data_IF_867964205471
#
_entry.id   IF_867964205471
#
_cell.length_a   1.000
_cell.length_b   1.000
_cell.length_c   1.000
_cell.angle_alpha   90.00
_cell.angle_beta   90.00
_cell.angle_gamma   90.00
#
_symmetry.space_group_name_H-M   'P 1'
#
loop_
_entity.id
_entity.type
_entity.pdbx_description
1 polymer ?
#
# COMPACT_ATOMS: atom_id res chain seq x y z
N UNK A 1 1.90 -21.46 10.01
CA UNK A 1 1.48 -20.40 8.71
C UNK A 1 3.34 -20.68 7.77
N UNK A 2 2.84 -21.34 6.33
CA UNK A 2 4.17 -21.35 6.18
C UNK A 2 3.50 -21.00 4.28
N UNK A 3 4.33 -20.03 3.87
CA UNK A 3 4.14 -18.95 2.37
C UNK A 3 5.85 -19.32 1.88
N UNK A 4 5.27 -19.99 0.48
CA UNK A 4 6.24 -19.84 -0.78
C UNK A 4 6.20 -18.67 -1.34
N UNK A 5 6.76 -17.30 -1.74
CA UNK A 5 6.43 -16.34 -2.73
C UNK A 5 7.92 -16.95 -3.90
N UNK A 6 6.95 -17.25 -4.84
CA UNK A 6 7.76 -17.37 -6.40
C UNK A 6 8.43 -16.18 -6.90
N UNK A 7 9.09 -15.38 -6.85
CA UNK A 7 9.25 -14.62 -7.52
C UNK A 7 10.10 -14.55 -8.93
N UNK A 8 9.20 -13.39 -9.98
CA UNK A 8 9.51 -14.07 -11.69
C UNK A 8 9.61 -12.46 -11.87
N UNK A 9 10.63 -11.69 -12.05
CA UNK A 9 11.21 -10.89 -12.07
C UNK A 9 10.88 -10.33 -14.10
N UNK A 10 10.13 -8.91 -13.91
CA UNK A 10 9.87 -8.34 -14.89
C UNK A 10 10.97 -7.02 -15.55
N UNK A 11 11.01 -6.97 -16.59
CA UNK A 11 11.80 -6.20 -16.77
C UNK A 11 11.58 -5.15 -18.18
N UNK A 12 10.50 -5.51 -18.55
CA UNK A 12 9.80 -4.83 -19.73
C UNK A 12 8.53 -5.57 -19.75
N UNK A 13 8.04 -4.46 -20.17
CA UNK A 13 6.58 -4.93 -20.32
C UNK A 13 5.85 -4.24 -22.62
N UNK A 14 4.98 -4.87 -22.97
CA UNK A 14 4.97 -4.56 -24.30
C UNK A 14 3.40 -5.37 -24.60
N UNK A 15 2.71 -4.34 -25.21
CA UNK A 15 1.11 -5.02 -25.87
C UNK A 15 1.57 -6.48 -26.74
N UNK A 16 0.69 -7.40 -27.13
CA UNK A 16 0.65 -8.55 -27.47
C UNK A 16 -0.44 -8.62 -27.83
N UNK A 17 -0.84 -10.26 -28.80
CA UNK A 17 -2.39 -10.37 -29.02
C UNK A 17 -2.79 -11.29 -27.82
N UNK A 18 -2.17 -11.72 -26.73
CA UNK A 18 -2.66 -12.17 -25.72
C UNK A 18 -1.57 -12.18 -24.76
N UNK A 19 -2.72 -12.07 -22.97
CA UNK A 19 -1.28 -11.81 -22.16
C UNK A 19 -0.04 -12.82 -21.70
N UNK A 20 1.02 -12.93 -21.91
CA UNK A 20 1.86 -13.98 -21.08
C UNK A 20 3.10 -13.29 -20.98
N UNK A 21 4.20 -14.21 -20.06
CA UNK A 21 5.81 -13.81 -20.14
C UNK A 21 6.74 -14.52 -20.71
N UNK A 22 7.16 -13.94 -21.14
CA UNK A 22 8.62 -14.72 -22.09
C UNK A 22 9.90 -13.91 -22.09
N UNK A 23 10.84 -14.85 -21.53
CA UNK A 23 12.18 -14.07 -21.81
C UNK A 23 11.92 -12.65 -20.48
N UNK A 24 11.71 -12.95 -19.27
CA UNK A 24 11.64 -11.49 -18.57
C UNK A 24 10.93 -10.44 -19.09
N UNK A 25 9.73 -10.37 -20.12
CA UNK A 25 9.11 -9.45 -20.81
C UNK A 25 7.43 -10.27 -20.29
N UNK A 26 7.09 -8.91 -20.04
CA UNK A 26 5.15 -9.49 -19.58
C UNK A 26 5.08 -8.58 -21.07
N UNK A 27 4.01 -9.44 -21.66
CA UNK A 27 3.42 -9.01 -22.99
C UNK A 27 1.81 -9.29 -22.08
N UNK A 28 1.49 -7.92 -22.82
CA UNK A 28 -0.37 -7.72 -22.09
C UNK A 28 -1.54 -7.86 -23.15
N UNK A 29 -1.97 -8.45 -23.57
CA UNK A 29 -3.69 -7.94 -24.61
C UNK A 29 -4.11 -6.74 -24.24
N UNK A 30 -4.30 -5.48 -24.69
CA UNK A 30 -5.38 -4.56 -24.48
C UNK A 30 -6.55 -4.70 -24.42
N UNK A 31 -7.12 -5.62 -24.80
CA UNK A 31 -8.68 -6.03 -25.53
C UNK A 31 -9.04 -7.03 -24.23
N UNK A 32 -7.90 -8.15 -23.99
CA UNK A 32 -8.52 -9.03 -22.71
C UNK A 32 -8.89 -8.14 -21.56
N UNK A 33 -7.84 -6.84 -21.44
CA UNK A 33 -7.93 -6.29 -19.80
C UNK A 33 -9.44 -5.35 -20.29
N UNK A 34 -9.40 -4.65 -21.43
CA UNK A 34 -10.46 -3.85 -20.98
C UNK A 34 -12.28 -5.04 -21.38
N UNK A 35 -12.43 -5.73 -22.08
CA UNK A 35 -13.41 -6.84 -22.06
C UNK A 35 -13.46 -7.03 -20.27
N UNK A 36 -12.32 -7.37 -19.77
CA UNK A 36 -12.59 -7.86 -18.17
C UNK A 36 -12.98 -6.17 -17.73
N UNK A 37 -12.50 -5.18 -17.36
CA UNK A 37 -13.15 -4.03 -17.28
C UNK A 37 -14.62 -3.76 -17.45
N UNK A 38 -15.18 -3.66 -18.81
CA UNK A 38 -16.42 -3.78 -18.78
C UNK A 38 -17.39 -4.69 -18.95
N UNK A 39 -17.06 -5.56 -18.27
CA UNK A 39 -17.54 -6.89 -17.31
C UNK A 39 -18.37 -6.04 -16.16
N UNK A 40 -18.31 -5.16 -15.43
CA UNK A 40 -18.80 -4.07 -14.51
C UNK A 40 -19.85 -3.12 -15.15
N UNK A 41 -20.67 -3.21 -15.29
CA UNK A 41 -21.72 -2.22 -16.04
C UNK A 41 -21.90 -0.81 -15.60
N UNK A 42 -21.08 -0.77 -14.44
CA UNK A 42 -20.97 1.24 -14.06
C UNK A 42 -19.94 1.61 -14.72
N UNK A 43 -18.90 0.81 -15.45
CA UNK A 43 -17.94 1.70 -16.21
C UNK A 43 -18.53 1.51 -17.71
N UNK A 44 -18.39 2.58 -17.93
CA UNK A 44 -18.63 2.70 -19.93
C UNK A 44 -17.81 2.50 -20.71
N UNK A 45 -16.14 2.84 -19.91
CA UNK A 45 -15.16 2.95 -21.24
C UNK A 45 -14.28 2.67 -20.19
N UNK A 46 -13.39 1.42 -21.32
CA UNK A 46 -11.69 1.59 -20.42
C UNK A 46 -11.02 1.60 -21.78
N UNK A 47 -9.37 1.87 -20.77
CA UNK A 47 -8.06 1.79 -21.93
C UNK A 47 -7.06 1.25 -20.75
N UNK A 48 -6.30 0.77 -21.68
CA UNK A 48 -5.44 0.87 -21.60
C UNK A 48 -3.65 1.33 -21.81
N UNK A 49 -2.60 1.05 -21.18
CA UNK A 49 -1.53 2.06 -21.39
C UNK A 49 -0.26 1.50 -20.84
N UNK A 50 0.73 1.82 -21.38
CA UNK A 50 2.10 1.45 -20.91
C UNK A 50 2.94 2.52 -20.51
N UNK A 51 3.48 2.19 -19.54
CA UNK A 51 4.65 3.55 -18.61
C UNK A 51 5.79 2.82 -18.09
N UNK A 52 7.02 2.87 -19.08
CA UNK A 52 8.25 2.15 -18.19
C UNK A 52 9.45 3.04 -17.47
N UNK A 53 10.29 2.57 -16.51
CA UNK A 53 11.09 3.30 -16.27
C UNK A 53 12.01 4.23 -16.57
N UNK A 54 11.81 5.60 -16.86
CA UNK A 54 12.98 6.58 -17.55
C UNK A 54 11.93 7.05 -18.84
N UNK A 55 10.67 6.74 -18.98
CA UNK A 55 10.67 7.45 -19.94
C UNK A 55 9.62 8.76 -19.26
N UNK A 56 9.41 9.74 -20.47
CA UNK A 56 8.63 10.88 -20.63
C UNK A 56 7.56 10.66 -20.39
N UNK A 57 6.42 10.22 -19.14
CA UNK A 57 5.54 9.82 -19.05
C UNK A 57 4.75 9.99 -17.99
N UNK A 58 3.61 11.43 -17.44
CA UNK A 58 3.17 11.18 -16.48
C UNK A 58 1.85 10.48 -16.26
N UNK A 59 1.69 9.50 -14.96
CA UNK A 59 0.76 8.66 -14.67
C UNK A 59 -0.32 10.21 -13.70
N UNK A 60 -1.78 10.31 -13.73
CA UNK A 60 -2.07 11.49 -13.35
C UNK A 60 -4.15 10.60 -13.63
N UNK A 61 -4.68 11.26 -12.74
CA UNK A 61 -4.20 10.86 -11.10
C UNK A 61 -4.23 9.40 -10.88
N UNK A 62 -3.58 8.60 -9.70
CA UNK A 62 -3.33 7.44 -9.34
C UNK A 62 -4.31 7.31 -8.32
N UNK A 63 -5.36 5.70 -8.81
CA UNK A 63 -5.84 5.89 -7.61
C UNK A 63 -5.00 4.21 -6.43
N UNK A 64 -4.55 3.65 -7.36
CA UNK A 64 -4.20 2.55 -6.66
C UNK A 64 -3.04 1.58 -7.21
N UNK A 65 -2.33 0.93 -6.70
CA UNK A 65 -1.01 0.49 -7.47
C UNK A 65 -1.19 -1.13 -6.81
N UNK A 66 -0.97 -2.29 -8.05
CA UNK A 66 -0.77 -3.44 -7.73
C UNK A 66 0.06 -4.08 -8.13
N UNK A 67 0.13 -5.40 -7.53
CA UNK A 67 1.47 -6.06 -7.93
C UNK A 67 0.69 -7.06 -8.42
N UNK A 68 0.61 -7.73 -9.50
CA UNK A 68 0.40 -9.05 -10.33
C UNK A 68 0.64 -10.19 -9.54
N UNK A 69 -0.13 -11.10 -9.10
CA UNK A 69 0.67 -12.24 -8.56
C UNK A 69 -0.69 -13.31 -8.77
N UNK A 70 -0.35 -14.41 -8.67
CA UNK A 70 -1.19 -16.13 -8.58
C UNK A 70 -1.16 -16.65 -7.30
N UNK A 71 -2.28 -17.11 -6.96
CA UNK A 71 -1.85 -18.77 -6.20
C UNK A 71 -1.66 -19.61 -6.79
N UNK A 72 -0.92 -20.43 -6.98
CA UNK A 72 -0.69 -21.79 -7.54
C UNK A 72 -0.44 -23.06 -6.43
N UNK A 73 -0.31 -23.04 -5.49
CA UNK A 73 -0.51 -24.17 -4.30
C UNK A 73 -1.28 -23.66 -3.00
N UNK A 74 -1.57 -24.12 -2.60
CA UNK A 74 -2.60 -24.33 -1.50
C UNK A 74 -4.13 -23.61 -1.59
N UNK A 75 -5.07 -23.47 -0.47
CA UNK A 75 -5.97 -22.88 -0.35
C UNK A 75 -5.99 -21.37 -0.77
N UNK A 76 -7.73 -20.79 -1.44
CA UNK A 76 -7.92 -19.42 -1.81
C UNK A 76 -7.00 -19.04 -2.93
N UNK A 77 -7.13 -17.70 -3.00
CA UNK A 77 -6.96 -16.89 -3.96
C UNK A 77 -6.69 -15.65 -3.76
N UNK A 78 -6.02 -15.08 -4.46
CA UNK A 78 -5.65 -13.25 -4.11
C UNK A 78 -6.73 -12.59 -3.82
N UNK A 79 -6.69 -11.64 -2.95
CA UNK A 79 -7.66 -10.93 -2.57
C UNK A 79 -8.94 -11.17 -2.28
N UNK A 80 -8.95 -12.35 -1.40
CA UNK A 80 -9.97 -13.39 -0.47
C UNK A 80 -11.03 -12.11 0.15
N UNK A 81 -12.62 -12.25 -0.40
CA UNK A 81 -13.59 -11.81 0.35
C UNK A 81 -13.85 -10.71 -0.96
N UNK A 82 -13.17 -10.00 -1.74
CA UNK A 82 -13.44 -9.49 -2.61
C UNK A 82 -13.54 -9.75 -4.19
N UNK A 83 -12.65 -10.23 -4.60
CA UNK A 83 -12.67 -10.72 -5.88
C UNK A 83 -12.72 -12.46 -5.72
N UNK A 84 -12.42 -13.01 -5.00
CA UNK A 84 -12.16 -14.88 -4.61
C UNK A 84 -12.98 -14.51 -3.08
N UNK A 85 -13.49 -16.21 -3.42
CA UNK A 85 -14.36 -16.42 -2.31
C UNK A 85 -13.21 -16.16 -0.79
N UNK A 86 -14.06 -16.16 0.68
CA UNK A 86 -13.65 -15.91 1.29
C UNK A 86 -13.05 -16.93 2.19
N UNK A 87 -11.48 -17.03 2.30
CA UNK A 87 -10.38 -18.12 2.29
C UNK A 87 -9.33 -17.58 3.24
N UNK A 88 -9.02 -18.21 4.02
CA UNK A 88 -7.47 -17.88 4.88
C UNK A 88 -6.38 -18.21 3.97
N UNK A 89 -5.65 -16.94 3.75
CA UNK A 89 -4.72 -16.63 2.74
C UNK A 89 -3.39 -17.17 3.31
N UNK A 90 -1.87 -16.76 2.96
CA UNK A 90 -0.86 -17.20 3.68
C UNK A 90 -0.18 -18.41 3.95
N UNK A 91 -0.55 -19.50 3.52
CA UNK A 91 -0.27 -20.85 3.40
C UNK A 91 -0.03 -21.62 2.00
N UNK A 92 0.85 -22.09 1.48
CA UNK A 92 1.22 -22.83 0.15
C UNK A 92 2.57 -21.79 -0.67
N UNK A 93 2.09 -21.82 -1.67
CA UNK A 93 2.87 -21.14 -2.51
C UNK A 93 2.08 -19.66 -3.94
N UNK A 94 2.44 -18.68 -3.91
CA UNK A 94 2.08 -17.72 -4.67
C UNK A 94 3.01 -17.52 -5.62
N UNK A 95 3.38 -16.89 -7.10
CA UNK A 95 3.72 -16.42 -7.69
C UNK A 95 3.60 -14.79 -8.10
N UNK A 96 4.61 -14.08 -8.30
CA UNK A 96 4.60 -12.58 -7.89
C UNK A 96 5.31 -12.30 -9.46
N UNK A 97 4.73 -11.68 -10.32
CA UNK A 97 5.37 -10.65 -11.05
C UNK A 97 6.24 -9.37 -11.10
N UNK A 98 6.93 -9.47 -10.41
CA UNK A 98 8.07 -8.36 -9.38
C UNK A 98 8.67 -7.17 -10.46
N UNK A 99 8.53 -6.16 -10.12
CA UNK A 99 8.82 -5.04 -11.25
C UNK A 99 7.81 -4.93 -12.40
N UNK A 100 6.73 -5.89 -12.19
CA UNK A 100 5.45 -5.05 -13.37
C UNK A 100 4.15 -4.54 -11.66
N UNK A 101 3.65 -3.63 -12.09
CA UNK A 101 2.30 -2.96 -11.33
C UNK A 101 1.31 -2.28 -12.29
N UNK A 102 0.74 -3.06 -11.84
CA UNK A 102 -1.38 -2.64 -12.63
C UNK A 102 -1.52 -1.24 -11.95
N UNK A 103 -1.70 -0.13 -12.34
CA UNK A 103 -1.89 0.91 -12.17
C UNK A 103 -3.48 1.47 -12.24
N UNK A 104 -4.36 1.69 -11.36
CA UNK A 104 -5.60 2.34 -11.65
C UNK A 104 -5.87 3.80 -11.94
N UNK A 105 -5.94 4.21 -12.95
CA UNK A 105 -6.36 6.03 -13.23
C UNK A 105 -7.19 5.98 -14.06
N UNK A 106 -8.00 7.47 -14.38
CA UNK A 106 -8.75 7.72 -15.18
C UNK A 106 -9.84 9.31 -14.53
N UNK A 107 -10.82 9.38 -14.89
CA UNK A 107 -11.62 10.37 -13.82
C UNK A 107 -12.23 9.74 -12.52
N UNK A 108 -11.52 10.02 -11.57
CA UNK A 108 -11.41 9.30 -10.15
C UNK A 108 -12.64 10.31 -9.52
N UNK A 109 -13.36 9.77 -8.26
CA UNK A 109 -13.76 10.87 -7.40
C UNK A 109 -13.32 10.54 -6.02
N UNK A 110 -13.25 11.96 -6.05
CA UNK A 110 -12.00 12.69 -4.44
C UNK A 110 -11.04 13.51 -4.89
N UNK A 111 -10.00 14.41 -4.14
CA UNK A 111 -9.75 15.05 -3.86
C UNK A 111 -8.06 14.32 -3.67
N UNK A 112 -7.73 13.46 -3.46
CA UNK A 112 -7.08 12.50 -2.36
C UNK A 112 -6.20 11.55 -2.98
N UNK A 113 -5.98 11.22 -4.87
CA UNK A 113 -5.29 10.85 -6.03
C UNK A 113 -3.75 11.47 -6.08
N UNK A 114 -3.32 10.82 -6.44
CA UNK A 114 -1.45 11.17 -6.61
C UNK A 114 -1.22 11.23 -7.91
N UNK A 115 -0.19 11.28 -8.32
CA UNK A 115 0.62 11.72 -9.55
C UNK A 115 2.05 10.20 -9.34
N UNK A 116 2.45 9.69 -10.48
CA UNK A 116 3.43 9.28 -10.76
C UNK A 116 4.57 9.91 -12.34
N UNK A 117 5.47 10.50 -11.80
CA UNK A 117 6.32 10.76 -12.87
C UNK A 117 7.23 8.98 -13.30
N UNK A 118 7.45 8.99 -14.45
CA UNK A 118 8.26 7.80 -14.91
C UNK A 118 9.90 8.74 -15.13
N UNK A 119 9.68 9.77 -14.77
CA UNK A 119 11.09 10.12 -14.92
C UNK A 119 11.36 11.89 -14.59
N UNK A 120 12.59 12.24 -14.21
CA UNK A 120 13.01 13.63 -14.23
C UNK A 120 12.95 13.77 -12.33
N UNK A 121 12.70 14.69 -12.02
CA UNK A 121 12.97 14.86 -10.47
C UNK A 121 12.00 13.81 -9.22
N UNK A 122 10.52 14.35 -9.74
CA UNK A 122 9.79 13.76 -9.10
C UNK A 122 9.72 12.26 -9.16
N UNK A 123 10.39 11.38 -9.85
CA UNK A 123 10.24 10.28 -9.98
C UNK A 123 11.34 9.18 -9.45
N UNK A 124 12.34 10.12 -8.32
CA UNK A 124 12.88 10.05 -7.02
C UNK A 124 12.03 9.39 -6.07
N UNK A 125 10.80 10.16 -6.32
CA UNK A 125 10.14 10.04 -4.83
C UNK A 125 8.76 9.16 -4.62
N UNK A 126 8.68 8.45 -5.82
CA UNK A 126 7.81 7.32 -6.14
C UNK A 126 8.23 5.82 -6.27
N UNK A 127 8.23 5.25 -5.54
CA UNK A 127 8.76 3.41 -5.88
C UNK A 127 8.12 2.90 -7.67
N UNK A 128 7.37 3.55 -7.70
CA UNK A 128 6.43 3.12 -8.93
C UNK A 128 6.67 4.33 -10.53
N UNK A 129 8.29 4.75 -10.46
CA UNK A 129 8.42 5.14 -11.69
C UNK A 129 9.85 4.10 -11.58
N UNK A 130 9.55 3.08 -11.14
CA UNK A 130 10.95 2.10 -10.96
C UNK A 130 10.28 0.21 -11.72
N UNK A 131 8.61 0.50 -11.76
CA UNK A 131 7.74 -0.46 -12.22
C UNK A 131 7.39 -0.09 -13.52
N UNK A 132 7.43 -1.79 -14.52
CA UNK A 132 6.54 -2.25 -15.65
C UNK A 132 5.41 -1.52 -15.59
N UNK A 133 4.57 -0.36 -15.54
CA UNK A 133 3.28 -0.33 -15.07
C UNK A 133 2.62 -0.35 -16.17
N UNK A 134 1.23 -1.57 -16.07
CA UNK A 134 0.34 -1.51 -16.75
C UNK A 134 -0.85 -0.41 -16.05
N UNK A 135 -1.27 0.48 -17.10
CA UNK A 135 -2.26 1.64 -16.43
C UNK A 135 -3.33 1.41 -17.09
N UNK A 136 -4.59 1.29 -16.38
CA UNK A 136 -5.71 0.77 -16.83
C UNK A 136 -6.45 1.69 -16.27
N UNK A 137 -7.37 2.57 -17.45
CA UNK A 137 -7.79 3.98 -17.77
C UNK A 137 -9.62 3.71 -17.70
N UNK A 138 -9.94 3.80 -16.82
CA UNK A 138 -11.83 3.86 -16.73
C UNK A 138 -12.52 5.34 -16.76
N UNK A 139 -13.73 5.12 -17.33
CA UNK A 139 -14.82 5.97 -17.03
C UNK A 139 -15.83 5.28 -16.93
N UNK A 140 -16.38 6.08 -14.96
CA UNK A 140 -17.49 5.21 -14.80
C UNK A 140 -19.29 5.81 -15.81
N UNK A 141 -20.25 5.66 -15.42
CA UNK A 141 -21.73 6.29 -15.58
C UNK A 141 -21.53 7.64 -15.18
N UNK A 142 -22.31 8.20 -16.25
CA UNK A 142 -22.74 10.03 -15.46
C UNK A 142 -23.43 10.18 -14.36
N UNK A 143 -23.01 10.03 -13.30
CA UNK A 143 -24.58 10.63 -12.27
C UNK A 143 -24.52 9.33 -11.23
N UNK A 144 -23.17 8.34 -11.64
CA UNK A 144 -23.31 7.26 -10.24
C UNK A 144 -22.83 7.67 -9.22
N UNK A 145 -23.11 7.22 -8.08
CA UNK A 145 -22.94 7.68 -6.88
C UNK A 145 -21.39 7.20 -6.55
N UNK A 146 -20.80 8.12 -5.48
CA UNK A 146 -19.28 8.05 -5.03
C UNK A 146 -18.86 6.88 -4.54
N UNK A 147 -19.41 6.23 -3.62
CA UNK A 147 -19.06 4.95 -3.42
C UNK A 147 -19.10 4.01 -4.10
N UNK A 148 -20.16 3.81 -4.97
CA UNK A 148 -20.12 2.68 -6.10
C UNK A 148 -18.93 3.07 -6.81
N UNK A 149 -18.93 3.93 -7.86
CA UNK A 149 -17.79 4.61 -8.60
C UNK A 149 -16.26 4.10 -8.41
N UNK A 150 -16.14 4.52 -6.91
CA UNK A 150 -14.39 3.81 -6.20
C UNK A 150 -15.00 1.99 -6.15
N UNK A 151 -16.07 1.88 -5.77
CA UNK A 151 -16.08 0.28 -5.81
C UNK A 151 -15.94 -0.59 -7.03
N UNK A 152 -16.19 0.40 -8.00
CA UNK A 152 -16.17 -0.12 -9.46
C UNK A 152 -14.30 -0.13 -9.65
N UNK A 153 -14.05 0.79 -9.59
CA UNK A 153 -12.82 1.56 -9.74
C UNK A 153 -11.45 0.02 -8.88
N UNK A 154 -11.95 0.44 -7.61
CA UNK A 154 -11.18 -0.67 -6.74
C UNK A 154 -11.24 -2.46 -7.57
N UNK A 155 -12.83 -2.98 -8.07
CA UNK A 155 -12.38 -4.07 -8.40
C UNK A 155 -12.00 -4.15 -9.81
N UNK A 156 -11.97 -2.88 -10.53
CA UNK A 156 -11.32 -3.06 -11.95
C UNK A 156 -9.55 -3.57 -11.76
N UNK A 157 -8.97 -2.47 -11.05
CA UNK A 157 -7.87 -2.84 -10.54
C UNK A 157 -7.45 -4.05 -9.97
N UNK A 158 -8.14 -4.60 -9.22
CA UNK A 158 -7.71 -6.38 -8.43
C UNK A 158 -8.15 -7.26 -9.75
N UNK A 159 -8.80 -7.48 -10.40
CA UNK A 159 -9.30 -8.40 -11.27
C UNK A 159 -8.37 -7.99 -12.24
N UNK A 160 -7.67 -7.27 -13.15
CA UNK A 160 -6.86 -6.60 -13.65
C UNK A 160 -5.54 -7.34 -13.42
N UNK A 161 -4.91 -7.52 -12.20
CA UNK A 161 -3.76 -7.76 -11.09
C UNK A 161 -4.17 -8.97 -11.07
N UNK A 162 -5.02 -10.01 -10.93
CA UNK A 162 -5.63 -10.62 -10.87
C UNK A 162 -5.27 -11.83 -12.38
N UNK A 163 -5.41 -11.39 -13.14
CA UNK A 163 -5.71 -11.73 -14.60
C UNK A 163 -4.25 -12.12 -15.28
N UNK A 164 -3.64 -10.34 -15.08
CA UNK A 164 -2.06 -10.64 -15.54
C UNK A 164 -1.22 -11.88 -14.74
N UNK A 165 -1.58 -11.61 -13.15
CA UNK A 165 -0.77 -12.77 -12.48
C UNK A 165 -1.17 -14.10 -12.69
N UNK A 166 -2.11 -14.38 -13.52
CA UNK A 166 -2.17 -15.64 -13.94
C UNK A 166 -1.32 -16.06 -15.45
N UNK A 167 -0.45 -15.14 -15.67
CA UNK A 167 0.39 -15.28 -16.60
C UNK A 167 1.87 -16.02 -15.91
N UNK A 168 1.64 -16.23 -14.82
CA UNK A 168 2.94 -16.49 -14.08
C UNK A 168 2.39 -18.29 -13.65
N UNK A 169 1.15 -18.59 -13.53
CA UNK A 169 0.80 -19.89 -12.95
C UNK A 169 1.67 -21.16 -13.06
N UNK A 170 1.97 -21.13 -14.26
CA UNK A 170 2.64 -21.87 -15.09
C UNK A 170 4.07 -22.04 -15.29
N UNK A 171 4.66 -20.89 -15.03
CA UNK A 171 6.56 -20.62 -15.21
C UNK A 171 6.93 -21.31 -13.94
N UNK A 172 8.67 -21.13 -14.29
CA UNK A 172 9.52 -21.82 -12.88
C UNK A 172 9.57 -20.13 -12.25
N UNK A 173 9.37 -19.87 -11.12
CA UNK A 173 9.78 -18.62 -10.20
C UNK A 173 11.84 -18.23 -10.40
N UNK A 174 11.89 -17.38 -10.88
CA UNK A 174 13.55 -16.89 -10.69
C UNK A 174 14.30 -17.21 -9.31
N UNK A 175 13.28 -16.87 -8.18
CA UNK A 175 13.41 -16.90 -6.98
C UNK A 175 12.16 -17.48 -6.02
N UNK A 176 12.49 -18.67 -5.06
CA UNK A 176 11.57 -18.65 -3.95
C UNK A 176 11.67 -18.20 -2.34
N UNK A 177 11.06 -17.43 -2.03
CA UNK A 177 11.37 -16.95 -0.76
C UNK A 177 10.43 -17.77 0.05
N UNK A 178 11.06 -18.47 1.21
CA UNK A 178 9.82 -18.91 1.95
C UNK A 178 9.72 -18.41 3.52
N UNK A 179 8.62 -17.90 3.82
CA UNK A 179 8.55 -17.37 4.90
C UNK A 179 7.54 -18.34 5.81
N UNK A 180 7.45 -18.25 7.52
CA UNK A 180 7.37 -19.53 8.15
C UNK A 180 6.90 -18.51 9.35
N UNK A 181 5.45 -18.80 9.98
CA UNK A 181 5.10 -18.20 10.98
C UNK A 181 4.72 -19.52 12.10
N UNK A 182 4.97 -20.28 12.84
CA UNK A 182 4.28 -21.05 13.79
C UNK A 182 3.18 -21.12 14.50
N UNK A 183 2.33 -22.15 15.13
CA UNK A 183 1.22 -21.89 15.76
C UNK A 183 1.90 -21.50 17.16
N UNK A 184 0.59 -20.32 17.44
CA UNK A 184 1.63 -18.80 18.95
C UNK A 184 2.79 -19.90 19.49
N UNK A 185 1.69 -21.05 20.44
CA UNK A 185 2.66 -21.59 21.41
C UNK A 185 4.31 -22.16 20.92
N UNK A 186 4.21 -22.91 19.92
CA UNK A 186 5.55 -23.52 19.33
C UNK A 186 6.59 -22.00 18.96
N UNK A 187 5.82 -21.17 18.02
CA UNK A 187 6.63 -19.32 18.13
C UNK A 187 6.95 -19.12 19.18
N UNK A 188 6.72 -18.99 20.25
CA UNK A 188 6.80 -18.23 21.12
C UNK A 188 8.40 -19.12 21.66
N UNK A 189 8.06 -20.37 21.99
CA UNK A 189 9.18 -21.74 22.33
C UNK A 189 10.37 -21.77 21.44
N UNK A 190 10.12 -21.05 20.24
CA UNK A 190 11.36 -21.81 19.18
C UNK A 190 12.52 -20.86 19.36
N UNK A 191 12.80 -19.86 20.23
CA UNK A 191 13.79 -18.71 20.55
C UNK A 191 13.45 -18.03 21.78
N UNK A 192 13.72 -18.73 22.77
CA UNK A 192 13.50 -18.22 23.98
C UNK A 192 14.11 -17.31 24.88
N UNK A 193 15.24 -17.39 23.91
CA UNK A 193 16.44 -16.16 24.81
C UNK A 193 16.58 -14.95 24.22
N UNK A 194 15.64 -15.21 22.69
CA UNK A 194 15.23 -13.52 21.52
C UNK A 194 14.33 -12.83 22.42
N UNK A 195 14.23 -11.64 22.12
CA UNK A 195 12.79 -10.64 22.29
C UNK A 195 11.48 -11.28 21.75
N UNK A 196 10.46 -11.41 21.89
CA UNK A 196 9.69 -11.13 21.14
C UNK A 196 8.82 -10.21 20.92
N UNK A 197 8.95 -9.89 19.34
CA UNK A 197 8.79 -8.63 18.56
C UNK A 197 7.35 -9.21 17.84
N UNK A 198 6.33 -7.98 18.15
CA UNK A 198 5.08 -8.18 17.16
C UNK A 198 5.32 -6.43 16.11
N UNK A 199 4.00 -6.40 15.20
CA UNK A 199 4.04 -5.59 14.53
C UNK A 199 2.88 -5.12 14.26
N UNK A 200 2.43 -4.10 14.74
CA UNK A 200 0.94 -3.00 14.94
C UNK A 200 0.88 -2.32 13.58
N UNK A 201 -0.08 -2.92 12.43
CA UNK A 201 -0.20 -2.70 11.61
C UNK A 201 -0.88 -1.81 11.29
N UNK A 202 -1.13 -0.07 11.39
CA UNK A 202 -2.50 0.49 11.11
C UNK A 202 -2.92 0.52 9.68
N UNK A 203 -4.20 0.89 9.91
CA UNK A 203 -4.85 0.30 8.83
C UNK A 203 -5.79 1.71 8.46
N UNK A 204 -5.69 2.41 7.61
CA UNK A 204 -6.37 3.81 7.38
C UNK A 204 -8.27 2.90 7.12
N UNK A 205 -8.99 3.88 8.29
CA UNK A 205 -10.37 4.05 8.79
C UNK A 205 -10.81 4.95 8.69
N UNK A 206 -10.88 6.41 7.75
CA UNK A 206 -10.91 7.80 8.43
C UNK A 206 -11.29 8.10 6.75
N UNK A 207 -11.39 7.26 5.61
CA UNK A 207 -11.48 7.95 4.18
C UNK A 207 -12.61 8.19 3.72
N UNK A 208 -12.81 9.12 3.35
CA UNK A 208 -14.14 10.18 3.02
C UNK A 208 -14.98 9.14 2.26
N UNK A 209 -14.42 7.97 1.35
CA UNK A 209 -15.41 7.03 0.59
C UNK A 209 -15.33 6.00 0.80
N UNK A 210 -13.88 5.85 1.42
CA UNK A 210 -13.48 4.38 1.84
C UNK A 210 -12.30 4.09 2.16
N UNK A 211 -11.99 3.08 2.97
CA UNK A 211 -10.88 2.70 3.96
C UNK A 211 -10.38 1.17 3.08
N UNK A 212 -9.27 1.23 3.97
CA UNK A 212 -8.48 -0.24 3.48
C UNK A 212 -9.35 -1.40 3.83
N UNK A 213 -9.54 -2.76 3.34
CA UNK A 213 -10.22 -3.90 3.75
C UNK A 213 -9.25 -5.22 4.01
N UNK A 214 -9.67 -5.47 4.94
CA UNK A 214 -8.99 -6.89 5.75
C UNK A 214 -10.24 -8.22 5.41
N UNK A 215 -9.82 -8.90 4.40
CA UNK A 215 -10.62 -10.08 3.86
C UNK A 215 -12.08 -9.69 3.32
N UNK A 216 -11.77 -8.82 2.33
CA UNK A 216 -13.52 -7.61 1.92
C UNK A 216 -13.94 -7.14 3.06
N UNK A 217 -13.64 -6.97 4.19
CA UNK A 217 -14.28 -6.42 5.21
C UNK A 217 -13.70 -4.87 4.95
N UNK A 218 -14.31 -3.88 5.33
CA UNK A 218 -14.10 -2.26 5.74
C UNK A 218 -13.67 -2.16 7.20
N UNK A 219 -11.99 -1.47 7.08
CA UNK A 219 -11.11 -1.54 8.32
C UNK A 219 -12.33 -1.18 9.31
N UNK A 220 -13.02 -0.07 9.08
CA UNK A 220 -14.10 0.63 10.55
C UNK A 220 -14.73 -0.36 11.19
N UNK A 221 -15.02 -1.12 10.62
CA UNK A 221 -16.08 -2.46 11.05
C UNK A 221 -15.36 -3.48 11.87
N UNK A 222 -13.99 -3.28 11.81
CA UNK A 222 -13.41 -4.62 13.04
C UNK A 222 -12.91 -3.81 14.43
N UNK A 223 -12.45 -5.04 14.92
CA UNK A 223 -11.84 -4.48 16.59
C UNK A 223 -10.38 -4.90 16.62
N UNK A 224 -9.27 -3.93 16.94
CA UNK A 224 -7.70 -5.20 16.31
C UNK A 224 -7.88 -6.46 16.78
N UNK A 225 -7.02 -7.25 15.73
CA UNK A 225 -7.10 -8.21 15.79
C UNK A 225 -5.58 -9.10 15.51
N UNK A 226 -5.43 -10.31 15.83
CA UNK A 226 -3.92 -10.70 15.41
C UNK A 226 -4.30 -11.54 14.21
N UNK A 227 -3.02 -11.66 13.54
CA UNK A 227 -2.82 -12.22 12.00
C UNK A 227 -1.64 -12.89 12.16
N UNK A 228 -1.36 -13.81 11.20
CA UNK A 228 -0.15 -14.63 10.63
C UNK A 228 0.47 -13.11 9.43
N UNK A 229 1.72 -12.73 9.54
CA UNK A 229 1.88 -12.14 8.86
C UNK A 229 2.11 -12.08 7.12
N UNK A 230 2.09 -13.41 6.87
CA UNK A 230 2.26 -14.13 5.72
C UNK A 230 0.89 -14.03 4.99
N UNK A 231 -0.46 -13.72 5.38
CA UNK A 231 -1.55 -13.68 5.08
C UNK A 231 -1.80 -12.20 4.48
N UNK A 232 -0.66 -11.18 4.69
CA UNK A 232 -0.70 -9.82 4.04
C UNK A 232 0.29 -9.91 3.13
N UNK A 233 0.91 -10.98 2.72
CA UNK A 233 1.97 -10.92 1.17
C UNK A 233 0.77 -11.45 0.56
N UNK A 234 -0.63 -12.33 0.68
CA UNK A 234 -0.88 -13.21 -0.14
C UNK A 234 -2.17 -12.65 -0.08
N UNK A 235 -2.77 -11.37 0.28
CA UNK A 235 -3.52 -10.30 -0.63
C UNK A 235 -4.60 -10.05 0.44
N UNK A 236 -4.32 -10.68 1.69
CA UNK A 236 -5.74 -10.33 2.67
C UNK A 236 -5.88 -8.79 2.80
N UNK A 237 -5.45 -8.08 2.56
CA UNK A 237 -5.36 -6.59 2.74
C UNK A 237 -5.32 -6.13 1.27
N UNK A 238 -6.19 -5.16 1.13
CA UNK A 238 -6.52 -4.44 0.27
C UNK A 238 -7.35 -3.13 0.28
N UNK A 239 -5.57 -2.33 -0.16
CA UNK A 239 -6.21 -1.16 -0.21
C UNK A 239 -7.14 -0.30 -0.94
N UNK A 240 -8.18 0.81 0.31
CA UNK A 240 -9.10 1.42 -0.94
C UNK A 240 -9.44 2.64 0.25
N UNK A 241 -7.96 3.54 0.57
CA UNK A 241 -7.46 4.45 0.66
C UNK A 241 -7.60 5.59 0.35
N UNK A 242 -8.69 6.93 0.61
CA UNK A 242 -8.76 8.07 0.30
C UNK A 242 -8.28 9.26 0.99
N UNK A 243 -6.67 9.03 1.15
CA UNK A 243 -5.86 10.24 2.11
C UNK A 243 -4.75 10.83 0.89
N UNK A 244 -3.76 10.98 1.58
CA UNK A 244 -2.53 12.07 1.11
C UNK A 244 -1.91 10.80 -0.26
N UNK A 245 -1.73 11.18 -1.03
CA UNK A 245 -0.99 10.12 -2.40
C UNK A 245 0.33 10.21 -1.69
N UNK A 246 0.84 10.57 -0.52
CA UNK A 246 2.42 10.42 -0.54
C UNK A 246 2.36 9.62 0.50
N UNK A 247 1.81 10.03 1.78
CA UNK A 247 1.42 8.27 2.88
C UNK A 247 1.00 7.05 2.52
N UNK A 248 -0.14 7.29 1.44
CA UNK A 248 -0.98 6.16 0.58
C UNK A 248 -0.60 5.06 0.91
N UNK A 249 -0.57 3.71 1.57
CA UNK A 249 -0.31 2.70 1.51
C UNK A 249 -1.34 1.71 0.58
N UNK A 250 -0.83 2.11 -0.52
CA UNK A 250 -1.32 1.27 -1.93
C UNK A 250 -1.75 -0.44 -1.55
N UNK A 251 -1.88 -0.67 -2.55
CA UNK A 251 -2.29 -2.44 -2.23
C UNK A 251 -0.94 -3.39 -2.75
N UNK A 252 0.22 -2.72 -3.53
CA UNK A 252 1.53 -3.24 -3.82
C UNK A 252 2.19 -2.91 -2.38
N UNK A 253 2.01 -2.06 -1.89
CA UNK A 253 2.68 -2.15 0.04
C UNK A 253 2.46 -3.01 0.50
N UNK A 254 0.68 -3.17 0.79
CA UNK A 254 0.70 -4.16 1.38
C UNK A 254 1.18 -5.70 1.15
N UNK A 255 0.91 -5.83 -0.12
CA UNK A 255 1.77 -7.06 -0.22
C UNK A 255 3.61 -7.40 -0.22
N UNK A 256 3.89 -5.91 -0.62
CA UNK A 256 5.52 -6.21 -0.34
C UNK A 256 5.76 -4.81 1.34
N UNK A 257 4.97 -5.57 2.09
CA UNK A 257 5.45 -4.73 3.23
C UNK A 257 6.79 -4.83 3.62
N UNK A 258 7.50 -3.90 3.95
CA UNK A 258 8.97 -3.99 4.31
C UNK A 258 9.58 -4.32 5.43
N UNK A 259 8.96 -3.52 6.51
CA UNK A 259 8.97 -4.07 8.10
C UNK A 259 8.84 -5.70 8.13
N UNK A 260 7.63 -6.31 7.54
CA UNK A 260 7.42 -7.48 7.70
C UNK A 260 8.84 -8.33 7.17
N UNK A 261 8.81 -8.14 5.92
CA UNK A 261 10.32 -8.50 5.35
C UNK A 261 11.60 -8.52 5.96
N UNK A 262 11.72 -7.39 6.69
CA UNK A 262 13.37 -7.71 7.56
C UNK A 262 12.87 -8.14 8.73
N UNK A 263 11.45 -8.17 9.93
CA UNK A 263 11.36 -8.91 10.98
C UNK A 263 11.70 -10.46 10.33
N UNK A 264 11.14 -10.76 9.21
CA UNK A 264 11.52 -11.97 8.91
C UNK A 264 12.77 -12.27 8.91
N UNK A 265 13.84 -11.45 8.25
CA UNK A 265 14.84 -11.59 7.72
C UNK A 265 16.44 -12.01 9.36
N UNK A 266 15.32 -10.83 10.33
CA UNK A 266 15.66 -10.97 12.02
C UNK A 266 15.22 -12.30 12.52
N UNK A 267 13.78 -12.28 12.39
CA UNK A 267 13.82 -13.71 13.06
C UNK A 267 14.96 -14.80 13.73
N UNK A 268 14.96 -15.53 14.55
CA UNK A 268 16.16 -16.48 15.01
C UNK A 268 17.23 -15.71 14.70
N UNK A 269 17.48 -14.98 14.73
CA UNK A 269 19.17 -13.53 14.94
C UNK A 269 18.96 -12.75 16.19
N UNK A 270 18.24 -11.79 16.02
CA UNK A 270 18.17 -10.49 16.79
C UNK A 270 16.87 -10.58 17.58
N UNK A 271 15.81 -11.32 17.38
CA UNK A 271 14.32 -10.97 18.01
C UNK A 271 13.92 -12.54 17.68
N UNK A 272 12.60 -12.58 17.98
CA UNK A 272 11.56 -13.99 17.71
C UNK A 272 10.17 -13.21 17.18
N UNK A 273 9.85 -12.84 15.84
CA UNK A 273 9.00 -11.99 15.34
C UNK A 273 7.86 -13.31 15.64
N UNK A 274 6.25 -12.51 16.70
CA UNK A 274 5.55 -13.11 16.70
C UNK A 274 4.23 -13.63 15.61
N UNK A 275 4.38 -12.47 15.27
CA UNK A 275 3.01 -11.63 13.96
C UNK A 275 2.53 -10.53 14.29
N UNK A 276 1.35 -10.54 13.68
CA UNK A 276 1.04 -8.55 13.35
C UNK A 276 -0.38 -8.86 13.86
N UNK A 277 -0.31 -7.33 14.79
CA UNK A 277 -1.57 -7.07 15.91
C UNK A 277 -2.40 -5.85 14.60
N UNK A 278 -3.05 -5.66 13.57
CA UNK A 278 -4.02 -5.63 12.90
C UNK A 278 -4.77 -4.36 13.81
N UNK A 279 -4.77 -3.79 13.74
CA UNK A 279 -5.56 -2.26 13.77
C UNK A 279 -6.28 -1.51 13.09
N UNK A 280 -7.29 -0.69 12.87
CA UNK A 280 -7.93 0.52 12.43
C UNK A 280 -7.92 1.65 12.87
N UNK A 281 -7.92 3.07 12.23
CA UNK A 281 -7.68 4.31 12.38
C UNK A 281 -8.88 4.91 12.35
N UNK A 282 -9.50 5.06 13.54
CA UNK A 282 -11.23 5.51 13.71
C UNK A 282 -11.04 6.93 14.04
N UNK A 283 -12.23 7.59 12.99
CA UNK A 283 -12.26 9.12 13.30
C UNK A 283 -12.50 9.97 14.70
N UNK A 284 -13.20 9.00 15.37
CA UNK A 284 -14.11 9.38 16.68
C UNK A 284 -13.07 8.79 17.93
N UNK A 285 -12.99 9.27 18.72
CA UNK A 285 -12.16 9.42 19.97
C UNK A 285 -12.39 7.94 20.50
N UNK A 286 -13.56 7.76 20.85
CA UNK A 286 -14.09 6.65 21.79
C UNK A 286 -13.95 5.33 20.76
N UNK A 287 -13.61 5.54 19.58
CA UNK A 287 -13.41 4.02 18.79
C UNK A 287 -12.03 3.80 18.94
N UNK A 288 -10.90 5.16 19.16
CA UNK A 288 -9.64 5.45 19.14
C UNK A 288 -9.33 4.82 20.21
N UNK A 289 -10.29 5.23 21.48
CA UNK A 289 -9.91 4.33 22.66
C UNK A 289 -10.28 3.31 23.04
N UNK A 290 -11.34 2.20 21.92
CA UNK A 290 -11.33 1.19 22.28
C UNK A 290 -10.70 0.33 21.39
N UNK A 291 -10.08 0.87 20.30
CA UNK A 291 -8.95 0.21 19.70
C UNK A 291 -7.37 0.00 20.03
N UNK A 292 -7.39 0.80 20.63
CA UNK A 292 -5.71 1.29 20.95
C UNK A 292 -5.90 0.21 22.66
N UNK A 293 -7.19 0.40 23.46
CA UNK A 293 -7.03 -0.58 24.53
C UNK A 293 -7.41 -1.87 24.14
N UNK A 294 -7.78 -2.59 22.78
CA UNK A 294 -7.29 -4.15 22.38
C UNK A 294 -5.91 -4.08 21.96
N UNK A 295 -5.76 -2.84 21.34
CA UNK A 295 -3.35 -3.08 21.35
C UNK A 295 -3.06 -3.15 22.10
N UNK A 296 -3.45 -2.45 23.02
CA UNK A 296 -2.47 -2.61 24.29
C UNK A 296 -2.37 -4.10 25.00
N UNK A 297 -3.81 -4.45 25.14
CA UNK A 297 -4.54 -5.77 25.69
C UNK A 297 -3.89 -6.99 24.79
N UNK A 298 -3.57 -6.83 23.48
CA UNK A 298 -2.96 -7.83 22.90
C UNK A 298 -1.95 -8.02 22.92
N UNK A 299 -0.82 -6.60 22.88
CA UNK A 299 0.55 -6.36 23.08
C UNK A 299 0.73 -7.68 24.70
N UNK A 300 -0.02 -7.21 25.72
CA UNK A 300 0.13 -7.93 27.17
C UNK A 300 -0.32 -9.62 26.61
N UNK A 301 -1.33 -9.51 25.87
CA UNK A 301 -1.93 -11.18 26.07
C UNK A 301 -0.78 -11.76 25.38
N UNK A 302 -0.42 -11.45 24.36
CA UNK A 302 0.65 -11.98 23.52
C UNK A 302 2.36 -12.24 24.33
N UNK A 303 2.34 -11.23 25.03
CA UNK A 303 3.16 -11.32 25.83
C UNK A 303 4.76 -10.79 25.34
N UNK A 304 4.34 -9.69 24.36
CA UNK A 304 5.52 -8.68 23.70
C UNK A 304 6.50 -8.08 24.00
N UNK A 305 7.54 -8.47 24.23
CA UNK A 305 9.15 -7.36 24.58
C UNK A 305 8.97 -6.05 23.65
N UNK A 306 8.40 -6.56 22.60
CA UNK A 306 8.71 -4.79 22.10
C UNK A 306 7.90 -4.93 20.29
N UNK A 307 7.54 -4.09 19.70
CA UNK A 307 6.63 -3.43 18.74
C UNK A 307 7.13 -2.71 17.56
N UNK A 308 6.71 -2.66 16.51
CA UNK A 308 7.41 -2.09 15.68
C UNK A 308 5.80 -1.47 15.53
N UNK A 309 5.43 0.04 15.52
CA UNK A 309 4.02 0.69 14.66
C UNK A 309 4.58 1.12 13.61
N UNK A 310 3.50 1.09 12.84
CA UNK A 310 3.58 1.93 11.24
C UNK A 310 2.36 2.10 11.06
N UNK A 311 2.16 3.71 10.85
CA UNK A 311 0.76 4.56 10.80
C UNK A 311 0.21 4.41 9.06
N UNK A 312 -0.44 4.98 8.89
CA UNK A 312 -0.86 5.49 6.97
C UNK A 312 -2.08 6.28 7.03
N UNK A 313 -1.14 7.31 6.85
CA UNK A 313 -2.11 8.62 6.78
C UNK A 313 -1.65 10.09 7.91
N UNK A 314 -1.73 11.31 7.96
CA UNK A 314 -1.55 11.97 8.96
C UNK A 314 -2.46 12.87 9.26
N UNK A 315 -2.25 14.01 10.51
CA UNK A 315 -2.81 14.74 11.18
C UNK A 315 -3.72 13.79 12.35
N UNK A 316 -5.04 13.02 12.01
CA UNK A 316 -6.34 12.42 12.93
C UNK A 316 -5.38 11.43 13.08
N UNK A 317 -4.92 10.02 12.27
CA UNK A 317 -4.37 9.13 12.59
C UNK A 317 -3.27 9.64 13.48
N UNK A 318 -2.35 10.66 13.88
CA UNK A 318 -1.22 10.63 14.68
C UNK A 318 -2.11 10.71 16.12
N UNK A 319 -2.82 11.10 16.19
CA UNK A 319 -3.88 10.25 17.60
C UNK A 319 -3.98 9.07 18.20
N UNK A 320 -4.16 8.10 16.95
CA UNK A 320 -4.06 6.78 16.95
C UNK A 320 -2.41 6.19 16.97
N UNK A 321 -1.32 6.83 16.73
CA UNK A 321 -0.36 6.20 16.84
C UNK A 321 0.28 6.37 18.16
N UNK A 322 -0.35 7.67 18.55
CA UNK A 322 0.01 8.06 19.71
C UNK A 322 -0.47 6.99 21.12
N UNK A 323 -1.68 7.22 20.94
CA UNK A 323 -2.59 6.06 21.59
C UNK A 323 -1.72 4.81 21.51
N UNK A 324 -1.69 4.34 20.51
CA UNK A 324 -1.60 2.57 20.38
C UNK A 324 0.18 2.79 21.14
N UNK A 325 1.32 3.35 21.02
CA UNK A 325 2.61 3.80 21.35
C UNK A 325 2.35 3.74 23.15
N UNK A 326 1.67 4.59 23.42
CA UNK A 326 1.09 4.73 25.11
C UNK A 326 0.97 3.42 25.94
N UNK A 327 -0.22 2.97 24.97
CA UNK A 327 -1.09 1.53 25.53
C UNK A 327 -0.18 0.68 25.45
N UNK A 328 0.56 -0.14 24.59
CA UNK A 328 1.86 -0.83 24.57
C UNK A 328 3.15 -0.56 24.90
N UNK A 329 3.37 0.50 25.49
CA UNK A 329 4.51 1.00 26.50
C UNK A 329 3.99 0.69 28.12
N UNK A 330 2.77 0.89 28.40
CA UNK A 330 2.02 0.87 29.05
C UNK A 330 2.00 -0.92 29.53
N UNK A 331 1.78 -1.71 28.70
CA UNK A 331 1.56 -3.53 28.73
C UNK A 331 2.97 -4.00 28.46
N UNK A 332 3.77 -2.65 28.73
CA UNK A 332 5.27 -3.49 29.23
C UNK A 332 6.13 -3.66 27.70
N UNK A 333 5.93 -2.99 26.57
CA UNK A 333 6.62 -3.28 25.55
C UNK A 333 7.38 -2.12 25.14
N UNK A 334 8.94 -2.50 24.30
CA UNK A 334 9.26 -1.51 23.64
C UNK A 334 8.79 -0.92 22.93
N UNK A 335 8.40 0.18 22.10
CA UNK A 335 7.74 0.83 20.91
C UNK A 335 8.65 1.29 20.27
N UNK A 336 8.64 1.13 18.61
CA UNK A 336 9.35 1.80 17.86
C UNK A 336 8.17 2.21 16.75
N UNK A 337 8.30 3.81 16.49
CA UNK A 337 7.29 4.11 15.25
C UNK A 337 7.95 4.67 14.65
N UNK A 338 6.87 4.24 12.83
CA UNK A 338 7.64 4.56 12.22
C UNK A 338 6.72 5.56 11.32
N UNK A 339 6.65 6.48 10.59
CA UNK A 339 5.62 7.73 10.20
C UNK A 339 6.67 8.63 9.24
N UNK A 340 5.62 9.70 8.90
CA UNK A 340 6.14 10.66 8.27
C UNK A 340 5.94 12.14 9.01
N UNK A 341 6.35 13.34 8.59
CA UNK A 341 6.30 14.55 9.16
C UNK A 341 5.58 15.72 7.91
N UNK A 342 4.95 16.47 8.98
CA UNK A 342 4.09 17.36 8.04
C UNK A 342 4.49 18.82 8.77
N UNK A 343 5.74 19.45 8.56
CA UNK A 343 6.25 20.18 9.38
C UNK A 343 5.66 21.44 8.27
N UNK A 344 5.05 21.59 7.89
CA UNK A 344 5.01 22.93 6.61
C UNK A 344 5.83 23.56 5.97
N UNK A 345 5.33 24.26 4.90
CA UNK A 345 6.15 24.25 3.80
C UNK A 345 7.90 25.34 4.15
N UNK A 346 7.76 25.81 5.57
CA UNK A 346 9.09 26.71 6.21
C UNK A 346 9.43 25.83 7.14
N UNK A 347 8.92 24.49 7.42
CA UNK A 347 9.66 22.93 8.37
C UNK A 347 9.53 23.71 9.79
N UNK A 348 8.80 24.94 9.68
CA UNK A 348 8.49 25.55 11.42
C UNK A 348 7.65 24.46 11.82
N UNK A 349 6.48 23.91 11.48
CA UNK A 349 5.55 23.47 12.44
C UNK A 349 5.48 22.41 13.28
N UNK A 350 5.17 21.63 14.10
CA UNK A 350 5.03 20.50 14.77
C UNK A 350 4.79 19.87 13.35
N UNK A 351 5.68 18.59 13.70
CA UNK A 351 5.76 17.42 12.52
C UNK A 351 4.39 16.37 12.51
N UNK A 352 4.26 16.49 13.56
CA UNK A 352 3.00 15.61 13.86
C UNK A 352 1.99 16.02 14.86
N UNK A 353 0.69 16.10 15.09
CA UNK A 353 -0.68 16.84 15.29
C UNK A 353 -0.61 16.28 16.86
N UNK A 354 -0.40 14.96 17.12
CA UNK A 354 -0.22 14.40 18.48
C UNK A 354 1.25 14.13 18.76
N UNK A 355 1.79 14.23 20.33
CA UNK A 355 2.81 13.68 20.47
C UNK A 355 2.10 13.28 21.92
N UNK A 356 3.74 12.22 22.46
CA UNK A 356 3.38 11.51 24.54
C UNK A 356 4.57 11.78 24.45
N UNK A 357 5.12 11.31 25.26
CA UNK A 357 6.77 11.11 26.61
C UNK A 357 7.02 10.02 25.74
N UNK A 358 6.27 8.51 25.57
CA UNK A 358 6.23 7.21 25.69
C UNK A 358 7.05 7.38 24.25
N UNK A 359 6.42 8.17 23.38
CA UNK A 359 7.20 8.07 21.77
C UNK A 359 8.68 8.52 21.76
N UNK A 360 9.74 7.86 22.34
CA UNK A 360 10.78 8.38 22.23
C UNK A 360 11.84 7.71 21.67
N UNK A 361 10.97 6.73 20.39
CA UNK A 361 11.65 6.27 19.40
C UNK A 361 11.09 5.92 18.12
N UNK A 362 11.44 7.47 16.94
CA UNK A 362 10.90 7.16 16.06
C UNK A 362 11.56 7.52 14.84
N UNK A 363 11.57 6.51 13.82
CA UNK A 363 12.04 6.47 12.57
C UNK A 363 10.87 7.54 11.63
N UNK A 364 11.73 8.13 11.07
CA UNK A 364 10.45 9.36 10.04
C UNK A 364 11.35 8.83 8.66
N UNK A 365 10.32 9.00 7.90
CA UNK A 365 9.79 8.44 6.16
C UNK A 365 9.85 9.52 5.71
N UNK A 366 10.47 11.01 5.92
CA UNK A 366 10.82 12.29 5.32
C UNK A 366 9.32 13.31 5.44
N UNK A 367 9.54 14.42 5.05
CA UNK A 367 8.28 15.36 5.36
C UNK A 367 8.10 15.34 3.71
N UNK A 368 6.22 15.63 3.61
CA UNK A 368 5.55 15.88 2.74
C UNK A 368 5.65 17.36 2.29
N UNK A 369 6.29 18.09 2.61
CA UNK A 369 5.31 19.76 2.74
C UNK A 369 6.08 20.24 1.86
N UNK A 370 7.74 19.65 1.60
CA UNK A 370 8.57 20.29 0.63
C UNK A 370 8.01 20.36 -1.16
N UNK A 371 7.85 21.95 -1.40
CA UNK A 371 7.75 21.87 -3.14
C UNK A 371 8.61 21.76 -3.74
N UNK A 372 8.44 20.78 -5.06
CA UNK A 372 9.35 20.74 -6.01
C UNK A 372 8.94 20.91 -6.95
N UNK A 373 9.64 20.94 -8.36
CA UNK A 373 9.47 21.17 -9.63
C UNK A 373 9.37 20.13 -10.28
N UNK A 374 7.74 19.76 -11.12
CA UNK A 374 7.64 18.86 -11.91
C UNK A 374 7.92 19.41 -13.59
N UNK A 375 8.87 18.89 -14.10
CA UNK A 375 8.83 18.67 -15.81
C UNK A 375 7.36 18.91 -16.74
N UNK A 376 6.83 19.46 -17.32
CA UNK A 376 6.31 18.67 -18.72
C UNK A 376 6.59 17.38 -19.21
N UNK A 377 5.78 16.31 -19.37
CA UNK A 377 6.05 15.15 -20.07
C UNK A 377 5.88 15.41 -21.39
N UNK A 378 6.22 14.56 -21.91
CA UNK A 378 5.75 13.92 -23.60
C UNK A 378 4.49 13.40 -23.61
N UNK A 379 4.00 12.24 -22.44
CA UNK A 379 2.87 11.68 -22.23
C UNK A 379 1.96 11.84 -20.96
N UNK A 380 0.83 11.99 -20.90
CA UNK A 380 -0.14 12.30 -19.97
C UNK A 380 -0.82 10.68 -19.97
N UNK A 381 -0.92 9.75 -19.05
CA UNK A 381 -1.83 9.04 -18.97
C UNK A 381 -2.67 8.98 -18.17
N UNK A 382 -4.10 9.25 -18.27
CA UNK A 382 -5.62 9.69 -17.64
C UNK A 382 -5.69 11.06 -17.61
N UNK A 383 -5.74 11.80 -16.67
CA UNK A 383 -6.00 13.42 -16.88
C UNK A 383 -4.84 14.18 -16.08
N UNK A 384 -4.78 15.65 -16.28
CA UNK A 384 -4.53 16.72 -14.90
C UNK A 384 -5.50 17.65 -14.38
N UNK A 385 -6.87 17.34 -15.31
CA UNK A 385 -7.66 18.30 -14.68
C UNK A 385 -7.90 18.70 -13.14
N UNK A 386 -7.76 17.01 -12.21
CA UNK A 386 -7.51 17.21 -10.74
C UNK A 386 -6.50 18.09 -10.29
N UNK A 387 -4.99 18.39 -10.96
CA UNK A 387 -3.66 18.42 -10.43
C UNK A 387 -3.91 19.64 -9.12
N UNK A 388 -4.55 20.78 -9.70
CA UNK A 388 -4.64 21.86 -8.65
C UNK A 388 -5.36 21.38 -7.55
N UNK A 389 -6.59 20.76 -7.75
CA UNK A 389 -7.77 20.64 -6.04
C UNK A 389 -6.66 18.95 -5.80
N UNK A 390 -5.68 18.14 -5.97
CA UNK A 390 -5.47 17.47 -5.03
C UNK A 390 -4.61 17.96 -3.91
N UNK A 391 -4.55 16.91 -3.04
CA UNK A 391 -3.40 17.59 -1.59
C UNK A 391 -2.03 17.29 -2.59
N UNK A 392 -1.45 18.19 -1.59
CA UNK A 392 -0.48 19.01 -2.21
C UNK A 392 -0.40 19.86 -3.52
N UNK A 393 -1.11 19.63 -4.36
CA UNK A 393 -1.60 21.08 -5.24
C UNK A 393 -1.86 22.19 -4.65
N UNK A 394 -2.29 23.61 -5.64
CA UNK A 394 -2.78 24.76 -5.14
C UNK A 394 -3.27 25.05 -6.65
N UNK A 395 -3.95 26.34 -6.73
CA UNK A 395 -4.55 27.15 -7.89
C UNK A 395 -2.70 27.84 -8.34
N UNK A 396 -2.95 27.59 -9.56
CA UNK A 396 -1.56 27.96 -10.23
C UNK A 396 -0.30 27.07 -10.15
N UNK A 397 -0.59 25.84 -9.59
CA UNK A 397 0.06 24.79 -9.27
C UNK A 397 0.81 24.33 -11.01
N UNK A 398 -0.56 24.18 -11.53
CA UNK A 398 -0.43 23.32 -12.66
C UNK A 398 -0.23 24.87 -14.01
N UNK A 399 1.04 24.95 -14.58
CA UNK A 399 1.61 25.86 -15.73
C UNK A 399 0.94 25.28 -17.24
N UNK A 400 0.47 26.22 -17.83
CA UNK A 400 -0.30 26.13 -19.59
C UNK A 400 0.94 25.19 -19.98
N UNK A 401 2.41 25.12 -19.85
CA UNK A 401 3.09 24.09 -20.51
C UNK A 401 3.13 22.71 -19.87
N UNK A 402 2.40 22.42 -18.93
CA UNK A 402 2.18 21.66 -18.04
C UNK A 402 3.59 20.79 -17.39
N UNK A 403 3.73 21.77 -17.24
CA UNK A 403 4.67 21.75 -15.58
C UNK A 403 3.75 22.24 -14.55
N UNK A 404 4.10 21.61 -13.33
CA UNK A 404 3.78 21.37 -11.81
C UNK A 404 4.65 22.10 -10.98
N UNK A 405 4.36 22.68 -10.10
CA UNK A 405 5.24 23.38 -9.04
C UNK A 405 3.91 23.03 -7.77
N UNK A 406 4.24 21.69 -7.43
CA UNK A 406 3.15 20.92 -5.90
C UNK A 406 4.14 20.56 -5.10
N UNK A 407 3.61 20.38 -3.59
CA UNK A 407 4.25 19.88 -2.55
C UNK A 407 4.29 18.13 -2.58
N UNK A 408 5.65 17.99 -1.97
CA UNK A 408 5.55 16.63 -2.34
C UNK A 408 4.34 15.23 -2.05
N UNK A 409 3.83 15.89 -1.57
CA UNK A 409 2.25 14.88 -0.68
C UNK A 409 1.46 14.22 -2.06
N UNK A 410 1.55 15.30 -3.66
CA UNK A 410 0.92 14.99 -4.65
C UNK A 410 1.33 13.94 -4.72
N UNK A 411 3.00 13.66 -4.87
CA UNK A 411 3.46 12.41 -5.10
C UNK A 411 3.10 10.91 -4.39
N UNK A 412 2.40 9.65 -5.40
CA UNK A 412 2.39 8.47 -4.50
C UNK A 412 3.35 7.60 -3.89
N UNK A 413 2.55 7.56 -2.66
CA UNK A 413 3.72 7.04 -1.31
C UNK A 413 5.03 7.50 -1.45
N UNK A 414 5.08 8.48 -1.76
CA UNK A 414 6.79 9.41 -1.18
C UNK A 414 7.17 9.24 0.23
N UNK A 415 6.62 9.65 1.33
CA UNK A 415 6.85 9.54 2.21
C UNK A 415 6.20 8.84 3.36
N UNK A 416 5.63 7.47 2.46
CA UNK A 416 4.98 6.31 3.28
C UNK A 416 5.36 5.50 4.15
N UNK A 417 4.78 5.99 5.49
CA UNK A 417 4.99 5.07 6.88
C UNK A 417 5.60 3.95 7.04
N UNK A 418 5.49 3.48 6.29
CA UNK A 418 6.32 1.73 6.39
C UNK A 418 7.74 1.48 5.67
N UNK A 419 8.13 2.72 5.31
CA UNK A 419 9.92 3.03 4.91
C UNK A 419 10.13 2.22 3.64
N UNK A 420 8.67 1.63 3.05
CA UNK A 420 9.10 1.29 1.33
C UNK A 420 9.63 2.45 0.74
N UNK A 421 9.88 3.35 0.96
CA UNK A 421 10.27 4.89 -0.17
C UNK A 421 11.92 4.81 0.87
N UNK A 422 12.54 5.52 -0.23
CA UNK A 422 14.23 5.75 0.37
C UNK A 422 14.33 7.45 1.09
N UNK A 423 13.17 7.86 2.03
CA UNK A 423 13.09 9.38 2.12
C UNK A 423 13.20 8.88 3.61
N UNK A 424 13.97 9.48 4.44
CA UNK A 424 14.78 9.13 6.18
C UNK A 424 14.84 10.50 6.24
N UNK A 425 14.11 11.34 7.17
CA UNK A 425 14.91 12.27 8.46
C UNK A 425 16.40 11.69 8.57
N UNK A 426 17.52 12.45 8.46
CA UNK A 426 18.53 11.86 8.74
C UNK A 426 19.11 12.52 9.81
N UNK A 427 18.96 13.87 9.96
CA UNK A 427 19.34 14.82 11.19
C UNK A 427 18.39 16.03 11.26
N UNK A 428 18.24 16.52 12.65
CA UNK A 428 17.67 17.74 12.95
C UNK A 428 18.66 18.75 13.01
#
# INVERSE_FOLDING_TARGET
>A
MKLELGKIFIHDVQFAERTYVENGTLYVCRQEIISLVLEDDRLVSADVDLAKPGESVRIAPVKDVIEPRVKVEGDGGLFPGIINKVRQVGAGRTHALVGAAVVTSGRIVGFQEGIIDMSGEAAKYTPFSRTNNVCVIFRAKEGIDAHEHETAGRLAGLKVAAYIGEAARELTPDEIVTYETKPYLEQIAEYPDLPKVGYIHMLQSQGLLHDTYYYGVDAKKFIPTFMYPTEIMDGAIVSGNCVAPCDKVTTFHHLNNPVIEDLYKQHGKDLNFIGVILTNENVFLADKERCSDMVGKLVEFLGLDGVIITEEGYGNPDTDLMMNCRKATAAGAKVVLITDEFPGRDGKSQSLADAVPEADTVVSCGQGNLIIHFPPMDKVIGTLEFVETMIGGYEGSLKPDGSIDAELQIIIASTIANGYNHLAARTY
#
